data_IF_493620183840
#
_entry.id   IF_493620183840
#
_cell.length_a   1.000
_cell.length_b   1.000
_cell.length_c   1.000
_cell.angle_alpha   90.00
_cell.angle_beta   90.00
_cell.angle_gamma   90.00
#
_symmetry.space_group_name_H-M   'P 1'
#
loop_
_entity.id
_entity.type
_entity.pdbx_description
1 polymer ?
#
# COMPACT_ATOMS: atom_id res chain seq x y z
N UNK A 1 10.95 -18.55 -5.74
CA UNK A 1 9.39 -18.52 -4.89
C UNK A 1 9.04 -16.96 -5.23
N UNK A 2 8.55 -16.36 -5.98
CA UNK A 2 8.44 -14.62 -6.74
C UNK A 2 7.77 -14.06 -5.24
N UNK A 3 8.85 -13.52 -4.56
CA UNK A 3 8.16 -12.41 -3.70
C UNK A 3 7.13 -11.21 -3.92
N UNK A 4 6.19 -11.50 -3.70
CA UNK A 4 5.27 -10.66 -3.44
C UNK A 4 5.38 -9.49 -2.29
N UNK A 5 5.03 -7.96 -2.60
CA UNK A 5 5.10 -6.89 -1.60
C UNK A 5 3.49 -6.79 -1.38
N UNK A 6 3.33 -6.70 -0.27
CA UNK A 6 2.23 -6.02 -0.20
C UNK A 6 1.39 -4.85 0.43
N UNK A 7 0.80 -4.27 -0.12
CA UNK A 7 0.91 -2.71 0.59
C UNK A 7 -0.31 -2.68 1.62
N UNK A 8 0.10 -2.23 2.93
CA UNK A 8 -1.18 -1.84 3.62
C UNK A 8 -1.44 -0.15 3.54
N UNK A 9 -2.67 0.22 2.82
CA UNK A 9 -2.70 1.17 2.99
C UNK A 9 -3.48 1.89 3.83
N UNK A 10 -3.19 3.46 4.80
CA UNK A 10 -3.45 3.97 5.19
C UNK A 10 -3.78 5.36 5.37
N UNK A 11 -5.00 5.99 5.81
CA UNK A 11 -5.14 7.35 6.06
C UNK A 11 -4.80 8.43 6.81
N UNK A 12 -4.25 9.32 6.91
CA UNK A 12 -4.20 9.90 8.15
C UNK A 12 -5.25 10.57 8.68
N UNK A 13 -6.14 9.98 9.86
CA UNK A 13 -7.25 10.82 10.31
C UNK A 13 -6.77 11.82 11.53
N UNK A 14 -6.98 13.19 11.08
CA UNK A 14 -6.62 13.95 12.01
C UNK A 14 -7.00 14.33 13.08
N UNK A 15 -8.36 14.07 13.41
CA UNK A 15 -9.22 14.18 14.39
C UNK A 15 -8.74 13.12 15.02
N UNK A 16 -8.21 11.75 15.07
CA UNK A 16 -7.47 11.02 15.99
C UNK A 16 -6.18 11.20 16.23
N UNK A 17 -5.36 11.84 15.15
CA UNK A 17 -4.50 11.50 14.56
C UNK A 17 -3.83 10.03 15.40
N UNK A 18 -4.52 9.18 14.32
CA UNK A 18 -4.05 7.37 13.91
C UNK A 18 -4.27 7.44 12.44
N UNK A 19 -3.62 6.88 11.80
CA UNK A 19 -3.52 6.06 10.76
C UNK A 19 -4.72 4.50 10.80
N UNK A 20 -5.95 5.35 9.90
CA UNK A 20 -6.95 3.97 9.67
C UNK A 20 -6.87 3.03 8.25
N UNK A 21 -7.21 2.18 8.39
CA UNK A 21 -6.62 0.95 7.72
C UNK A 21 -7.92 0.92 6.39
N UNK A 22 -7.50 1.27 5.49
CA UNK A 22 -8.13 1.40 3.94
C UNK A 22 -8.61 0.16 3.24
N UNK A 23 -7.41 -0.33 3.56
CA UNK A 23 -7.71 -1.60 2.40
C UNK A 23 -6.14 -2.46 2.45
N UNK A 24 -5.73 -3.00 1.64
CA UNK A 24 -4.64 -4.03 1.23
C UNK A 24 -4.37 -4.01 -0.49
N UNK A 25 -2.94 -4.11 -1.31
CA UNK A 25 -2.87 -3.74 -2.47
C UNK A 25 -1.80 -5.07 -2.38
N UNK A 26 -1.89 -6.05 -3.27
CA UNK A 26 -1.12 -6.87 -3.68
C UNK A 26 -0.50 -6.88 -4.75
N UNK A 27 0.76 -6.12 -4.80
CA UNK A 27 1.98 -6.63 -5.87
C UNK A 27 1.69 -7.75 -6.21
N UNK A 28 2.02 -7.36 -7.70
CA UNK A 28 1.96 -9.60 -8.71
C UNK A 28 3.29 -9.15 -9.40
N UNK A 29 3.34 -8.00 -9.67
CA UNK A 29 4.90 -7.74 -10.63
C UNK A 29 6.04 -7.98 -10.00
N UNK A 30 6.86 -8.43 -10.62
CA UNK A 30 8.23 -8.55 -10.28
C UNK A 30 9.18 -7.72 -10.65
N UNK A 31 8.86 -6.94 -11.07
CA UNK A 31 9.47 -5.63 -11.62
C UNK A 31 8.69 -4.01 -11.05
N UNK A 32 9.23 -3.23 -10.77
CA UNK A 32 8.78 -1.76 -10.38
C UNK A 32 9.31 -0.68 -11.08
N UNK A 33 9.59 -1.19 -12.37
CA UNK A 33 9.98 -0.31 -13.29
C UNK A 33 10.76 1.01 -12.70
N UNK A 34 11.65 0.42 -11.74
CA UNK A 34 12.61 1.19 -11.63
C UNK A 34 12.03 2.31 -10.64
N UNK A 35 11.41 2.37 -9.84
CA UNK A 35 10.61 2.56 -8.69
C UNK A 35 10.87 2.15 -7.72
N UNK A 36 10.97 2.74 -6.48
CA UNK A 36 10.89 2.67 -5.17
C UNK A 36 9.90 1.49 -4.54
N UNK A 37 9.74 0.70 -3.18
CA UNK A 37 8.36 0.11 -3.56
C UNK A 37 7.53 1.23 -2.71
N UNK A 38 8.13 2.12 -1.83
CA UNK A 38 7.18 2.82 -1.51
C UNK A 38 6.16 3.61 -2.68
N UNK A 39 7.24 4.36 -3.39
CA UNK A 39 7.09 5.09 -4.63
C UNK A 39 5.68 4.28 -5.75
N UNK A 40 5.72 3.36 -6.08
CA UNK A 40 4.96 2.19 -6.72
C UNK A 40 3.60 2.01 -5.65
N UNK A 41 3.75 1.78 -4.54
CA UNK A 41 2.55 1.14 -3.35
C UNK A 41 2.14 2.67 -3.39
N UNK A 42 2.59 4.17 -3.06
CA UNK A 42 1.57 5.39 -2.83
C UNK A 42 1.27 5.95 -4.31
N UNK A 43 1.84 5.62 -5.40
CA UNK A 43 1.13 5.52 -6.43
C UNK A 43 -0.07 4.98 -6.78
N UNK A 44 -0.30 3.59 -6.36
CA UNK A 44 -1.04 2.68 -6.70
C UNK A 44 -2.27 2.70 -5.34
N UNK A 45 -2.17 2.99 -4.60
CA UNK A 45 -2.99 3.29 -3.79
C UNK A 45 -3.47 4.78 -3.57
N UNK A 46 -2.70 6.13 -3.92
CA UNK A 46 -3.39 7.11 -4.89
C UNK A 46 -4.54 7.04 -6.03
N UNK A 47 -4.27 6.04 -6.62
CA UNK A 47 -5.13 5.77 -7.90
C UNK A 47 -6.41 5.20 -7.50
N UNK A 48 -6.15 3.89 -6.34
CA UNK A 48 -6.96 3.24 -6.07
C UNK A 48 -8.04 3.87 -5.18
N UNK A 49 -7.57 4.53 -4.14
CA UNK A 49 -8.27 5.15 -2.43
C UNK A 49 -8.65 6.75 -2.96
N UNK A 50 -7.40 7.09 -3.89
CA UNK A 50 -7.53 8.95 -3.87
C UNK A 50 -9.17 9.48 -4.28
N UNK A 51 -10.18 8.87 -4.93
CA UNK A 51 -11.26 9.26 -5.01
C UNK A 51 -12.41 9.25 -3.79
N UNK A 52 -11.90 7.49 -2.69
CA UNK A 52 -12.89 7.55 -1.31
C UNK A 52 -12.44 9.13 -0.21
N UNK A 53 -11.25 9.63 -0.05
CA UNK A 53 -10.76 10.49 0.71
C UNK A 53 -11.11 12.12 -0.07
N UNK A 54 -10.94 13.00 0.76
CA UNK A 54 -11.45 14.31 1.00
C UNK A 54 -9.68 15.05 0.04
N UNK A 55 -8.37 14.11 0.54
CA UNK A 55 -7.42 14.56 0.10
C UNK A 55 -6.11 13.55 -0.09
N UNK A 56 -5.72 13.40 -1.28
CA UNK A 56 -4.56 12.08 -1.26
C UNK A 56 -3.59 12.21 -0.70
N UNK A 57 -2.61 13.03 -0.27
CA UNK A 57 -1.71 13.15 0.14
C UNK A 57 -1.62 12.98 1.85
N UNK A 58 -3.27 12.41 2.41
CA UNK A 58 -3.48 11.84 3.62
C UNK A 58 -3.45 10.42 3.70
N UNK A 59 -2.76 9.73 2.60
CA UNK A 59 -3.16 8.68 1.60
C UNK A 59 -1.43 8.01 2.05
N UNK A 60 -1.20 7.29 2.86
CA UNK A 60 0.31 6.43 3.16
C UNK A 60 0.35 5.04 3.21
N UNK A 61 1.05 4.80 2.53
CA UNK A 61 1.48 2.98 2.36
C UNK A 61 2.79 1.88 3.29
N UNK A 62 2.18 1.29 4.02
CA UNK A 62 3.23 0.31 4.54
C UNK A 62 3.74 -0.71 3.92
N UNK A 63 4.63 -0.70 2.96
CA UNK A 63 5.04 -2.22 2.36
C UNK A 63 5.69 -3.30 3.20
N UNK A 64 4.77 -4.36 3.15
CA UNK A 64 4.86 -5.53 3.82
C UNK A 64 5.30 -6.70 3.08
N UNK A 65 7.07 -7.20 2.96
CA UNK A 65 7.45 -8.37 2.40
C UNK A 65 6.84 -10.00 3.10
N UNK A 66 5.15 -10.10 3.04
CA UNK A 66 4.90 -11.09 3.15
C UNK A 66 5.69 -12.73 2.63
N UNK A 67 6.87 -13.02 3.35
CA UNK A 67 6.58 -14.53 3.29
C UNK A 67 6.10 -15.27 2.99
N UNK A 68 5.18 -15.62 1.83
CA UNK A 68 4.12 -16.47 1.44
C UNK A 68 4.28 -17.64 2.54
N UNK A 69 4.09 -18.15 3.98
CA UNK A 69 4.11 -19.36 4.19
C UNK A 69 3.61 -19.99 3.38
N UNK A 70 4.27 -21.74 3.26
CA UNK A 70 3.48 -22.44 2.64
C UNK A 70 2.65 -23.31 3.90
N UNK A 71 1.30 -23.23 3.62
CA UNK A 71 0.34 -23.99 4.54
C UNK A 71 0.64 -25.36 3.84
N UNK A 72 1.42 -26.16 4.19
CA UNK A 72 1.82 -27.85 4.29
C UNK A 72 0.88 -28.63 4.84
#
# INVERSE_FOLDING_TARGET
MSKKITYKVLYKNHKLKKGELMGTLVERRKDLRGKSKLDSGLNWAKAMFGQTVKNKHMIFVVPDEAKAKKDS
#
